data_IF_726051379497
#
_entry.id   IF_726051379497
#
_cell.length_a   1.000
_cell.length_b   1.000
_cell.length_c   1.000
_cell.angle_alpha   90.00
_cell.angle_beta   90.00
_cell.angle_gamma   90.00
#
_symmetry.space_group_name_H-M   'P 1'
#
loop_
_entity.id
_entity.type
_entity.pdbx_description
1 polymer ?
#
# COMPACT_ATOMS: atom_id res chain seq x y z
N UNK A 1 1.81 -11.02 6.75
CA UNK A 1 2.27 -11.77 5.54
C UNK A 1 0.98 -12.34 5.24
N UNK A 2 0.48 -13.28 6.13
CA UNK A 2 -0.94 -13.82 5.80
C UNK A 2 -2.17 -13.56 5.40
N UNK A 3 -2.26 -12.42 5.91
CA UNK A 3 -3.66 -11.61 5.92
C UNK A 3 -3.71 -11.41 4.33
N UNK A 4 -2.45 -10.60 4.08
CA UNK A 4 -2.37 -10.11 2.72
C UNK A 4 -2.72 -11.48 2.03
N UNK A 5 -2.06 -12.49 1.51
CA UNK A 5 -2.23 -13.75 0.88
C UNK A 5 -3.46 -14.44 0.93
N UNK A 6 -4.60 -14.46 2.33
CA UNK A 6 -5.54 -14.63 2.33
C UNK A 6 -6.87 -13.50 0.89
N UNK A 7 -6.13 -12.25 1.00
CA UNK A 7 -6.87 -11.11 -0.06
C UNK A 7 -6.20 -11.74 -1.27
N UNK A 8 -4.88 -12.11 -1.41
CA UNK A 8 -4.54 -12.63 -2.96
C UNK A 8 -5.04 -14.10 -3.31
N UNK A 9 -5.55 -14.52 -2.42
CA UNK A 9 -6.36 -15.94 -2.77
C UNK A 9 -8.03 -15.74 -3.34
N UNK A 10 -8.52 -14.62 -2.48
CA UNK A 10 -9.84 -14.20 -3.15
C UNK A 10 -9.88 -13.18 -4.31
N UNK A 11 -8.41 -12.34 -5.00
CA UNK A 11 -8.64 -12.21 -6.04
C UNK A 11 -8.13 -13.21 -7.27
N UNK A 12 -7.80 -14.28 -6.74
CA UNK A 12 -7.48 -15.14 -7.64
C UNK A 12 -8.85 -16.33 -7.93
N UNK A 13 -9.47 -16.81 -6.76
CA UNK A 13 -10.83 -17.14 -6.81
C UNK A 13 -11.88 -16.52 -7.41
N UNK A 14 -12.09 -15.05 -6.42
CA UNK A 14 -13.33 -14.20 -7.16
C UNK A 14 -13.38 -13.05 -8.01
N UNK A 15 -11.87 -12.99 -8.13
CA UNK A 15 -11.40 -11.25 -9.15
C UNK A 15 -11.41 -10.65 -8.71
N UNK A 16 -10.86 -9.31 -8.77
CA UNK A 16 -10.70 -7.95 -8.75
C UNK A 16 -11.63 -7.29 -8.11
N UNK A 17 -13.24 -7.27 -7.84
CA UNK A 17 -14.09 -7.34 -7.08
C UNK A 17 -14.39 -7.25 -5.71
N UNK A 18 -13.92 -8.72 -5.89
CA UNK A 18 -13.88 -9.14 -4.23
C UNK A 18 -12.57 -9.25 -3.73
N UNK A 19 -11.47 -8.69 -4.27
CA UNK A 19 -10.52 -8.55 -4.08
C UNK A 19 -10.51 -7.09 -3.68
N UNK A 20 -10.75 -6.00 -4.17
CA UNK A 20 -11.19 -4.47 -4.05
C UNK A 20 -11.78 -4.41 -2.68
N UNK A 21 -13.27 -5.57 -2.33
CA UNK A 21 -13.98 -5.56 -1.20
C UNK A 21 -13.11 -5.69 -0.02
N UNK A 22 -12.21 -7.44 -0.12
CA UNK A 22 -11.23 -7.27 0.89
C UNK A 22 -10.59 -6.56 1.46
N UNK A 23 -9.78 -5.96 0.59
CA UNK A 23 -8.34 -4.74 0.60
C UNK A 23 -9.25 -3.51 1.40
N UNK A 24 -10.87 -3.11 0.66
CA UNK A 24 -11.56 -1.41 1.63
C UNK A 24 -11.62 -2.18 2.92
N UNK A 25 -12.44 -3.81 3.00
CA UNK A 25 -12.44 -4.44 4.83
C UNK A 25 -11.16 -3.85 5.39
N UNK A 26 -9.78 -4.15 4.85
CA UNK A 26 -8.69 -4.41 5.67
C UNK A 26 -8.61 -2.66 5.61
N UNK A 27 -8.53 -1.86 4.84
CA UNK A 27 -8.41 -0.88 4.78
C UNK A 27 -9.01 0.42 6.05
N UNK A 28 -10.46 -0.20 5.80
CA UNK A 28 -11.23 0.36 7.51
C UNK A 28 -11.03 0.28 8.70
N UNK A 29 -10.51 -1.40 8.85
CA UNK A 29 -10.17 -1.68 9.92
C UNK A 29 -8.69 -1.11 10.04
N UNK A 30 -7.91 -0.89 9.50
CA UNK A 30 -6.64 -0.40 9.79
C UNK A 30 -6.83 1.05 10.24
N UNK A 31 -7.42 1.88 9.93
CA UNK A 31 -7.68 3.42 9.75
C UNK A 31 -8.36 3.29 10.89
N UNK A 32 -9.12 3.03 11.25
CA UNK A 32 -10.05 3.13 12.88
C UNK A 32 -8.95 3.00 14.26
N UNK A 33 -7.58 2.23 14.32
CA UNK A 33 -7.19 1.57 14.97
C UNK A 33 -5.69 2.45 14.78
N UNK A 34 -5.20 3.38 13.78
CA UNK A 34 -4.13 3.59 13.31
C UNK A 34 -3.57 4.07 14.25
N UNK A 35 -4.54 5.37 14.95
CA UNK A 35 -3.80 6.06 16.08
C UNK A 35 -3.35 5.26 17.60
N UNK A 36 -3.39 4.01 17.17
CA UNK A 36 -2.97 3.03 18.68
C UNK A 36 -1.61 2.36 18.45
N UNK A 37 -1.13 3.06 17.47
CA UNK A 37 0.54 2.58 17.21
C UNK A 37 1.09 2.14 15.99
N UNK A 38 2.20 1.46 15.60
CA UNK A 38 2.80 0.99 14.37
C UNK A 38 2.39 -0.16 14.04
N UNK A 39 2.77 -0.86 12.74
CA UNK A 39 2.39 -2.12 12.86
C UNK A 39 3.38 -3.26 13.83
N UNK A 40 5.15 -2.16 13.62
CA UNK A 40 5.64 -2.96 14.71
C UNK A 40 5.53 -2.86 16.16
N UNK A 41 5.19 -3.51 16.69
CA UNK A 41 4.93 -3.48 18.30
C UNK A 41 5.71 -3.67 19.24
N UNK A 42 6.94 -4.07 18.92
CA UNK A 42 8.23 -4.59 20.07
C UNK A 42 7.50 -4.81 21.05
N UNK A 43 8.17 -3.64 22.30
CA UNK A 43 7.84 -4.08 23.76
C UNK A 43 6.08 -3.98 24.21
N UNK A 44 5.52 -3.25 23.32
CA UNK A 44 4.00 -3.87 23.12
C UNK A 44 3.13 -4.82 23.08
N UNK A 45 3.86 -6.07 22.42
CA UNK A 45 3.34 -6.53 22.40
C UNK A 45 2.59 -7.61 22.91
N UNK A 46 3.17 -7.15 24.74
CA UNK A 46 2.84 -8.10 26.35
C UNK A 46 1.28 -7.24 26.33
N UNK A 47 1.25 -5.91 26.15
CA UNK A 47 -0.15 -4.98 26.66
C UNK A 47 -1.17 -5.25 25.93
N UNK A 48 -1.12 -5.66 23.82
CA UNK A 48 -1.73 -5.56 23.29
C UNK A 48 -2.21 -7.03 23.07
N UNK A 49 -1.73 -8.13 23.55
CA UNK A 49 -2.66 -9.07 23.71
C UNK A 49 -3.70 -9.52 24.25
N UNK A 50 -4.27 -8.53 24.89
CA UNK A 50 -5.25 -8.42 25.63
C UNK A 50 -6.75 -7.44 24.90
N UNK A 51 -5.70 -7.24 24.14
CA UNK A 51 -6.69 -6.24 22.77
C UNK A 51 -6.61 -6.68 21.68
N UNK A 52 -7.22 -8.01 21.21
CA UNK A 52 -7.50 -8.52 20.34
C UNK A 52 -7.86 -7.94 18.75
N UNK A 53 -8.70 -6.95 19.10
CA UNK A 53 -9.11 -6.05 17.84
C UNK A 53 -8.25 -4.92 17.28
N UNK A 54 -7.47 -4.06 18.35
CA UNK A 54 -6.31 -3.67 17.77
C UNK A 54 -4.82 -4.44 17.54
N UNK A 55 -4.87 -5.33 18.17
CA UNK A 55 -3.60 -6.79 17.47
C UNK A 55 -4.58 -6.90 16.23
N UNK A 56 -5.18 -7.30 16.48
CA UNK A 56 -6.01 -7.67 14.58
C UNK A 56 -5.67 -6.26 13.31
N UNK A 57 -6.14 -5.35 13.98
CA UNK A 57 -6.23 -3.65 13.01
C UNK A 57 -4.49 -3.20 13.09
N UNK A 58 -3.89 -3.89 14.03
CA UNK A 58 -2.74 -3.18 13.82
C UNK A 58 -1.59 -4.39 12.91
N UNK A 59 -1.24 -5.33 13.25
CA UNK A 59 -0.57 -6.12 12.81
C UNK A 59 -0.94 -6.83 11.79
N UNK A 60 -2.25 -7.54 11.49
CA UNK A 60 -3.47 -8.06 10.43
C UNK A 60 -3.50 -7.07 9.36
N UNK A 61 -4.51 -6.08 9.40
CA UNK A 61 -4.85 -5.22 8.59
C UNK A 61 -4.27 -4.72 7.94
N UNK A 62 -3.06 -3.23 8.78
CA UNK A 62 -2.33 -2.45 8.63
C UNK A 62 -0.91 -3.57 8.09
N UNK A 63 -0.56 -4.00 8.45
CA UNK A 63 0.21 -4.73 7.73
C UNK A 63 -0.03 -5.63 6.45
N UNK A 64 -1.44 -5.83 6.41
CA UNK A 64 -1.51 -6.29 4.83
C UNK A 64 -1.94 -5.17 4.23
N UNK A 65 -2.09 -4.28 4.39
CA UNK A 65 -1.95 -2.70 3.63
C UNK A 65 -0.96 -2.24 3.42
N UNK A 66 -0.27 -2.37 3.85
CA UNK A 66 1.67 -1.86 3.52
C UNK A 66 1.96 -2.74 2.89
N UNK A 67 1.81 -4.25 2.51
CA UNK A 67 2.27 -5.23 1.49
C UNK A 67 1.08 -4.61 -0.08
N UNK A 68 -0.21 -3.82 0.29
CA UNK A 68 -0.67 -3.53 -0.95
C UNK A 68 -0.48 -2.48 -1.00
N UNK A 69 0.24 -1.25 -0.59
CA UNK A 69 0.73 -0.36 -1.09
C UNK A 69 1.93 -0.44 -1.71
N UNK A 70 2.84 -1.85 -0.98
CA UNK A 70 3.93 -1.80 -1.75
C UNK A 70 4.36 -2.63 -3.00
N UNK A 71 3.08 -3.47 -3.18
CA UNK A 71 2.13 -4.30 -4.62
C UNK A 71 1.75 -3.03 -5.66
N UNK A 72 1.26 -2.10 -5.27
CA UNK A 72 1.08 -0.87 -6.42
C UNK A 72 1.86 0.05 -6.22
N UNK A 73 3.10 0.21 -5.73
CA UNK A 73 4.65 0.90 -6.04
C UNK A 73 5.01 0.30 -6.78
N UNK A 74 5.32 -0.55 -6.50
CA UNK A 74 6.43 -2.25 -6.93
C UNK A 74 6.30 -2.84 -8.61
N UNK A 75 4.32 -2.31 -8.54
CA UNK A 75 4.03 -3.28 -10.12
C UNK A 75 3.88 -4.83 -9.74
N UNK A 76 3.16 -5.77 -10.13
CA UNK A 76 2.84 -7.43 -10.21
C UNK A 76 3.92 -8.31 -10.04
N UNK A 77 4.79 -7.63 -11.09
CA UNK A 77 6.12 -8.30 -11.64
C UNK A 77 7.35 -8.23 -10.57
N UNK A 78 7.49 -7.18 -10.21
CA UNK A 78 8.55 -7.14 -8.88
C UNK A 78 8.30 -7.44 -7.71
N UNK A 79 6.85 -7.00 -7.01
CA UNK A 79 6.38 -7.39 -5.96
C UNK A 79 6.38 -9.10 -5.78
N UNK A 80 5.70 -9.59 -6.60
CA UNK A 80 5.35 -11.06 -6.83
C UNK A 80 7.59 -12.09 -6.80
N UNK A 81 7.89 -10.82 -7.84
CA UNK A 81 9.46 -11.71 -7.19
C UNK A 81 10.14 -11.43 -6.04
N UNK A 82 9.66 -10.55 -5.36
CA UNK A 82 9.88 -10.11 -4.06
C UNK A 82 9.76 -10.86 -3.00
N UNK A 83 8.38 -11.46 -3.42
CA UNK A 83 7.76 -12.50 -2.18
C UNK A 83 8.47 -13.62 -2.26
N UNK A 84 8.10 -14.32 -3.65
CA UNK A 84 8.81 -15.49 -4.00
C UNK A 84 10.39 -15.74 -3.38
N UNK A 85 11.37 -14.74 -3.68
CA UNK A 85 13.02 -14.43 -3.03
C UNK A 85 12.69 -14.74 -1.45
N UNK A 86 11.95 -13.78 -0.73
CA UNK A 86 11.56 -13.79 0.65
C UNK A 86 11.53 -15.50 0.98
N UNK A 87 10.22 -15.78 0.71
CA UNK A 87 10.07 -17.04 0.86
C UNK A 87 10.69 -18.69 0.90
N UNK A 88 11.66 -17.83 -0.48
CA UNK A 88 12.65 -19.04 -0.52
C UNK A 88 13.96 -19.30 0.34
N UNK A 89 14.38 -17.52 0.71
CA UNK A 89 15.56 -17.53 1.47
C UNK A 89 15.16 -17.32 2.98
N UNK A 90 14.02 -17.75 3.02
CA UNK A 90 13.59 -17.48 4.69
C UNK A 90 12.78 -18.96 5.04
N UNK A 91 12.57 -19.60 3.88
CA UNK A 91 11.50 -20.87 4.32
C UNK A 91 12.43 -22.11 5.49
N UNK A 92 11.92 -22.10 6.13
CA UNK A 92 12.22 -23.14 7.65
C UNK A 92 12.98 -22.28 8.79
N UNK A 93 13.06 -21.07 8.51
CA UNK A 93 13.87 -19.92 9.60
C UNK A 93 13.17 -19.17 10.20
N UNK A 94 13.24 -18.42 10.88
CA UNK A 94 12.59 -17.21 11.58
C UNK A 94 13.05 -15.74 11.20
N UNK A 95 12.39 -15.19 10.20
CA UNK A 95 12.01 -14.06 9.63
C UNK A 95 11.89 -12.64 9.80
N UNK A 96 12.78 -11.57 10.13
CA UNK A 96 12.23 -10.54 10.25
C UNK A 96 11.81 -9.12 9.52
N UNK A 97 11.35 -7.97 10.14
CA UNK A 97 10.97 -7.30 8.89
C UNK A 97 12.38 -7.18 7.91
N UNK A 98 13.07 -6.96 8.64
CA UNK A 98 14.40 -6.29 7.47
C UNK A 98 15.25 -7.50 6.41
N UNK A 99 14.57 -8.95 6.78
CA UNK A 99 15.13 -9.46 5.98
C UNK A 99 13.64 -9.59 4.81
N UNK A 100 12.65 -9.02 4.78
CA UNK A 100 11.65 -8.68 3.96
C UNK A 100 11.86 -7.76 3.57
N UNK A 101 12.49 -6.79 3.88
CA UNK A 101 12.98 -5.08 3.36
C UNK A 101 14.24 -5.84 2.42
N UNK A 102 14.89 -6.85 2.45
CA UNK A 102 16.08 -7.01 1.81
C UNK A 102 16.06 -7.81 0.68
N UNK A 103 14.51 -8.41 1.05
CA UNK A 103 14.38 -9.43 -0.62
C UNK A 103 13.62 -8.44 -1.38
N UNK A 104 12.59 -7.48 -0.73
CA UNK A 104 12.23 -6.76 -1.69
C UNK A 104 13.06 -5.64 -2.26
N UNK A 105 13.91 -4.98 -2.17
CA UNK A 105 15.48 -4.37 -2.23
C UNK A 105 16.20 -5.07 -3.26
N UNK A 106 16.54 -5.54 -3.55
CA UNK A 106 17.15 -6.95 -3.86
C UNK A 106 16.09 -7.06 -5.37
N UNK A 107 14.92 -7.23 -5.21
CA UNK A 107 13.80 -7.81 -6.60
C UNK A 107 13.28 -6.16 -7.08
N UNK A 108 13.69 -5.11 -6.46
CA UNK A 108 13.26 -4.16 -7.12
C UNK A 108 14.36 -3.14 -7.51
N UNK A 109 15.84 -3.31 -7.41
CA UNK A 109 17.05 -2.65 -7.38
C UNK A 109 16.88 -1.22 -7.06
N UNK A 110 16.23 -0.91 -5.96
CA UNK A 110 16.36 -0.17 -4.81
C UNK A 110 15.89 0.48 -3.76
N UNK A 111 16.64 1.02 -3.00
CA UNK A 111 16.45 1.17 -1.47
C UNK A 111 14.75 1.55 -1.16
N UNK A 112 14.52 0.92 -0.14
CA UNK A 112 12.88 0.44 0.33
C UNK A 112 12.89 1.02 2.08
N UNK A 113 13.94 1.14 2.26
CA UNK A 113 13.79 1.21 3.92
C UNK A 113 13.11 2.11 4.63
N UNK A 114 13.17 3.53 3.71
CA UNK A 114 12.20 4.59 4.08
C UNK A 114 10.62 3.92 4.09
N UNK A 115 10.43 3.50 3.23
CA UNK A 115 9.09 3.07 2.78
C UNK A 115 8.72 2.14 3.64
N UNK A 116 9.65 1.17 4.10
CA UNK A 116 9.30 -0.02 5.42
C UNK A 116 9.25 0.88 6.99
N UNK A 117 10.81 1.94 7.00
CA UNK A 117 10.31 2.67 8.33
C UNK A 117 9.08 3.38 8.76
N UNK A 118 8.40 4.38 7.78
CA UNK A 118 7.53 5.09 7.84
C UNK A 118 6.23 4.15 8.06
N UNK A 119 6.37 3.09 7.52
CA UNK A 119 4.55 2.45 7.45
C UNK A 119 4.80 0.99 8.31
N UNK A 120 5.78 0.66 8.78
CA UNK A 120 5.99 -0.17 9.74
C UNK A 120 6.12 0.67 11.27
N UNK A 121 7.13 1.14 11.32
CA UNK A 121 7.63 1.49 12.77
C UNK A 121 6.94 2.90 13.22
N UNK A 122 6.05 3.59 12.11
CA UNK A 122 5.89 4.73 13.12
C UNK A 122 4.27 4.71 12.36
N UNK A 123 3.56 5.66 13.14
CA UNK A 123 1.85 5.64 13.67
C UNK A 123 1.29 6.67 12.94
N UNK A 124 2.08 7.71 12.29
CA UNK A 124 1.71 8.50 11.25
C UNK A 124 0.94 8.05 10.04
N UNK A 125 -0.15 8.94 9.80
CA UNK A 125 -0.42 9.03 8.71
C UNK A 125 0.05 10.45 7.34
N UNK A 126 0.40 10.07 6.24
CA UNK A 126 0.40 11.14 5.79
C UNK A 126 -0.54 11.92 5.21
N UNK A 127 -0.17 13.46 5.83
CA UNK A 127 -1.11 14.29 5.15
C UNK A 127 -1.08 14.68 3.88
N UNK A 128 -2.05 14.57 3.13
CA UNK A 128 -2.17 14.71 1.31
C UNK A 128 -2.83 16.02 1.29
N UNK A 129 -2.36 16.99 0.79
CA UNK A 129 -3.75 18.23 -0.16
C UNK A 129 -3.40 17.75 -1.54
N UNK A 130 -4.28 18.16 -2.06
CA UNK A 130 -4.68 17.50 -4.03
C UNK A 130 -5.36 18.58 -4.64
N UNK A 131 -4.99 19.01 -5.47
CA UNK A 131 -5.50 20.22 -6.28
C UNK A 131 -5.40 19.95 -8.01
N UNK A 132 -6.56 19.85 -8.35
CA UNK A 132 -6.25 20.24 -9.74
C UNK A 132 -6.88 20.99 -11.02
N UNK A 133 -6.74 21.02 -11.99
CA UNK A 133 -6.73 21.85 -12.98
C UNK A 133 -6.77 20.99 -14.64
N UNK A 134 -7.69 21.89 -15.50
CA UNK A 134 -7.71 21.48 -16.61
C UNK A 134 -7.40 22.63 -17.41
N UNK A 135 -6.94 22.31 -18.26
CA UNK A 135 -6.16 23.53 -19.62
C UNK A 135 -6.46 22.86 -20.89
N UNK A 136 -6.99 24.28 -21.73
CA UNK A 136 -7.52 23.64 -23.10
C UNK A 136 -5.88 23.36 -23.51
N UNK A 137 -5.27 22.47 -24.28
CA UNK A 137 -4.27 22.06 -25.01
C UNK A 137 -4.06 23.10 -26.22
N UNK A 138 -3.49 24.10 -26.31
CA UNK A 138 -2.87 25.12 -27.65
C UNK A 138 -2.42 24.72 -28.69
N UNK A 139 -1.87 23.31 -28.69
CA UNK A 139 -0.63 22.67 -30.02
C UNK A 139 -1.51 21.15 -29.80
N UNK A 140 -2.74 20.51 -31.07
CA UNK A 140 -3.03 19.64 -31.10
C UNK A 140 -4.33 19.91 -31.53
N UNK A 141 -5.18 18.09 -31.49
CA UNK A 141 -6.07 18.11 -32.28
C UNK A 141 -7.04 18.72 -31.62
N UNK A 142 -8.17 19.62 -31.96
CA UNK A 142 -9.23 20.29 -31.26
C UNK A 142 -10.11 19.99 -30.40
N UNK A 143 -10.17 20.02 -29.60
CA UNK A 143 -10.50 19.39 -27.79
C UNK A 143 -10.08 18.51 -27.07
N UNK A 144 -8.70 18.96 -27.30
CA UNK A 144 -7.69 17.82 -26.21
C UNK A 144 -7.33 19.04 -24.83
N UNK A 145 -7.74 18.38 -23.95
CA UNK A 145 -7.38 18.88 -22.62
C UNK A 145 -6.11 18.36 -21.65
N UNK A 146 -5.66 18.74 -21.73
CA UNK A 146 -4.65 18.62 -20.47
C UNK A 146 -5.38 18.77 -19.02
N UNK A 147 -5.14 17.40 -17.80
CA UNK A 147 -5.55 17.41 -16.46
C UNK A 147 -4.60 17.58 -15.74
N UNK A 148 -4.08 18.83 -15.26
CA UNK A 148 -2.69 19.17 -14.12
C UNK A 148 -3.23 18.87 -12.48
N UNK A 149 -2.72 18.09 -12.27
CA UNK A 149 -2.64 17.56 -10.82
C UNK A 149 -1.59 17.42 -9.89
N UNK A 150 -1.62 18.60 -9.06
CA UNK A 150 -0.85 18.59 -8.08
C UNK A 150 -0.90 18.01 -6.64
N UNK A 151 -0.05 17.32 -6.16
CA UNK A 151 0.03 16.73 -4.36
C UNK A 151 0.81 17.23 -3.99
N UNK A 152 0.73 17.27 -2.56
CA UNK A 152 1.18 18.08 -1.49
C UNK A 152 1.25 17.43 -0.55
N UNK A 153 2.29 16.93 0.12
CA UNK A 153 2.37 16.75 1.51
C UNK A 153 2.98 17.23 2.48
N UNK A 154 2.25 16.78 3.43
CA UNK A 154 3.04 17.65 4.95
C UNK A 154 4.45 17.61 5.36
N UNK A 155 4.59 18.00 6.60
CA UNK A 155 5.97 18.17 7.16
C UNK A 155 6.74 16.39 6.81
N UNK A 156 5.76 15.06 7.01
CA UNK A 156 6.76 13.84 6.79
C UNK A 156 6.03 14.11 5.41
N UNK A 157 7.55 13.20 5.01
CA UNK A 157 6.78 12.83 3.77
C UNK A 157 7.16 10.76 3.59
N UNK A 158 5.48 10.69 2.82
CA UNK A 158 5.89 9.01 2.88
C UNK A 158 6.07 8.92 1.39
N UNK A 159 6.04 7.78 0.54
CA UNK A 159 6.10 7.40 -0.60
C UNK A 159 5.10 6.63 -0.49
N UNK A 160 4.06 7.05 -0.92
CA UNK A 160 3.03 6.26 -1.16
C UNK A 160 2.29 6.02 -2.62
N UNK A 161 1.58 4.87 -3.23
CA UNK A 161 1.26 4.94 -4.53
C UNK A 161 -0.17 5.81 -4.79
N UNK A 162 -0.35 6.62 -5.47
CA UNK A 162 -1.79 7.48 -5.81
C UNK A 162 -2.52 6.94 -7.12
N UNK A 163 -3.85 6.26 -7.17
CA UNK A 163 -4.47 5.75 -8.54
C UNK A 163 -5.03 7.43 -8.70
N UNK A 164 -5.21 7.59 -9.57
CA UNK A 164 -5.86 8.97 -10.26
C UNK A 164 -6.65 7.85 -11.63
N UNK A 165 -8.01 8.19 -11.40
CA UNK A 165 -8.95 7.60 -12.32
C UNK A 165 -9.37 8.89 -13.07
N UNK A 166 -9.29 9.25 -14.52
CA UNK A 166 -10.02 9.83 -15.35
C UNK A 166 -11.82 9.43 -15.11
N UNK A 167 -12.20 9.74 -15.37
CA UNK A 167 -13.84 9.94 -15.73
C UNK A 167 -14.22 10.72 -16.49
N UNK A 168 -14.55 9.93 -18.21
CA UNK A 168 -14.89 11.27 -19.08
C UNK A 168 -16.49 10.85 -18.91
N UNK A 169 -17.02 12.37 -20.23
CA UNK A 169 -18.91 12.18 -20.23
C UNK A 169 -19.12 10.98 -20.82
N UNK A 170 -17.88 10.40 -21.54
CA UNK A 170 -18.55 9.22 -22.80
C UNK A 170 -19.03 8.28 -21.78
N UNK A 171 -18.86 7.83 -20.84
CA UNK A 171 -18.79 6.54 -19.75
C UNK A 171 -17.13 6.09 -19.39
N UNK A 172 -16.53 6.31 -20.04
CA UNK A 172 -14.98 6.11 -20.44
C UNK A 172 -14.34 6.15 -19.21
N UNK A 173 -13.53 5.08 -18.96
CA UNK A 173 -12.49 5.57 -17.51
C UNK A 173 -11.44 5.20 -18.00
N UNK A 174 -9.77 5.91 -17.61
CA UNK A 174 -8.57 5.90 -17.61
C UNK A 174 -8.44 5.94 -15.84
N UNK A 175 -7.24 5.12 -15.55
CA UNK A 175 -6.24 4.71 -14.18
C UNK A 175 -5.02 5.22 -14.48
N UNK A 176 -4.22 5.54 -13.65
CA UNK A 176 -3.37 6.13 -13.46
C UNK A 176 -2.55 6.16 -12.03
N UNK A 177 -1.67 5.15 -12.01
CA UNK A 177 -0.66 4.71 -10.84
C UNK A 177 0.44 5.65 -10.65
#
# INVERSE_FOLDING_TARGET
>A
LAQYFAALYAEHEGGVEIFADVVSQMQRWSMRHTSQGPVYLGYRLGRIEYEPRVFRALVYNKGAMVLHMLRRLLGDDIFFKGLRRFYREMRFTQAGTDDLVRAFETAANRPLKDFFDRWIHESDLPELNFRYRTEARLSGSQGETDAVLRFEQGAKIFEIPITVTLRYRSGENESFV
#
